data_IF_127772316818
#
_entry.id   IF_127772316818
#
_cell.length_a   1.000
_cell.length_b   1.000
_cell.length_c   1.000
_cell.angle_alpha   90.00
_cell.angle_beta   90.00
_cell.angle_gamma   90.00
#
_symmetry.space_group_name_H-M   'P 1'
#
loop_
_entity.id
_entity.type
_entity.pdbx_description
1 polymer ?
#
# COMPACT_ATOMS: atom_id res chain seq x y z
N UNK A 1 -20.19 26.56 59.12
CA UNK A 1 -18.73 25.69 59.08
C UNK A 1 -18.81 23.80 58.97
N UNK A 2 -19.71 23.40 59.55
CA UNK A 2 -19.77 21.53 59.39
C UNK A 2 -19.84 21.50 57.63
N UNK A 3 -21.01 22.33 57.22
CA UNK A 3 -21.58 21.53 55.47
C UNK A 3 -20.50 21.61 54.47
N UNK A 4 -19.95 22.99 54.85
CA UNK A 4 -18.57 23.88 53.98
C UNK A 4 -17.59 22.50 53.99
N UNK A 5 -17.32 21.60 55.11
CA UNK A 5 -16.15 21.24 55.53
C UNK A 5 -16.60 19.52 54.68
N UNK A 6 -17.71 19.31 54.84
CA UNK A 6 -18.42 17.73 54.05
C UNK A 6 -18.26 18.16 52.23
N UNK A 7 -18.61 19.20 52.28
CA UNK A 7 -18.53 19.82 50.64
C UNK A 7 -17.53 19.76 49.80
N UNK A 8 -16.12 20.32 50.89
CA UNK A 8 -15.19 20.35 50.16
C UNK A 8 -14.11 19.00 50.02
N UNK A 9 -14.83 18.22 51.39
CA UNK A 9 -13.89 16.77 51.76
C UNK A 9 -14.62 16.13 50.61
N UNK A 10 -15.95 15.48 49.67
CA UNK A 10 -16.34 15.49 48.36
C UNK A 10 -15.89 15.83 47.68
N UNK A 11 -15.89 17.03 47.38
CA UNK A 11 -15.03 17.67 46.00
C UNK A 11 -13.67 17.26 45.67
N UNK A 12 -12.98 17.47 46.79
CA UNK A 12 -11.65 16.70 47.19
C UNK A 12 -11.67 14.93 46.57
N UNK A 13 -12.43 14.05 46.58
CA UNK A 13 -12.84 12.86 46.63
C UNK A 13 -13.06 12.62 45.18
N UNK A 14 -13.85 13.29 44.31
CA UNK A 14 -14.39 13.32 43.37
C UNK A 14 -13.27 13.69 42.61
N UNK A 15 -12.37 14.62 42.37
CA UNK A 15 -11.07 15.34 42.15
C UNK A 15 -10.06 14.59 41.82
N UNK A 16 -9.99 13.28 43.11
CA UNK A 16 -9.55 12.57 43.25
C UNK A 16 -9.89 11.33 42.39
N UNK A 17 -11.02 10.89 42.64
CA UNK A 17 -11.49 9.79 41.26
C UNK A 17 -11.17 10.26 40.06
N UNK A 18 -11.26 11.41 39.55
CA UNK A 18 -11.55 11.96 38.67
C UNK A 18 -9.64 11.83 37.26
N UNK A 19 -8.94 12.84 38.67
CA UNK A 19 -7.36 12.07 38.29
C UNK A 19 -6.80 11.07 38.22
N UNK A 20 -7.43 9.84 38.85
CA UNK A 20 -7.33 8.64 38.54
C UNK A 20 -7.67 8.03 37.43
N UNK A 21 -8.55 7.91 36.95
CA UNK A 21 -9.48 7.93 35.57
C UNK A 21 -8.56 8.63 34.27
N UNK A 22 -8.15 10.22 34.75
CA UNK A 22 -7.44 10.57 33.61
C UNK A 22 -5.77 9.82 33.81
N UNK A 23 -5.39 9.26 34.92
CA UNK A 23 -4.02 8.53 34.68
C UNK A 23 -4.42 7.66 33.83
N UNK A 24 -5.49 6.73 34.56
CA UNK A 24 -5.51 4.78 33.75
C UNK A 24 -5.95 5.24 32.14
N UNK A 25 -6.90 6.28 31.31
CA UNK A 25 -6.79 6.88 30.43
C UNK A 25 -5.28 7.09 29.73
N UNK A 26 -4.55 7.88 30.13
CA UNK A 26 -2.95 8.20 29.76
C UNK A 26 -2.36 7.29 29.51
N UNK A 27 -2.32 6.01 30.65
CA UNK A 27 -1.38 4.96 30.16
C UNK A 27 -2.11 4.18 29.48
N UNK A 28 -3.25 3.81 28.96
CA UNK A 28 -3.74 2.87 27.97
C UNK A 28 -3.65 3.82 26.45
N UNK A 29 -4.33 4.98 26.54
CA UNK A 29 -3.35 6.20 25.08
C UNK A 29 -2.03 5.72 24.95
N UNK A 30 -1.16 6.08 25.80
CA UNK A 30 0.59 5.39 25.58
C UNK A 30 0.76 4.04 25.38
N UNK A 31 -0.13 3.24 25.44
CA UNK A 31 -0.16 1.64 25.21
C UNK A 31 -0.85 1.65 23.34
N UNK A 32 -1.40 1.82 23.29
CA UNK A 32 -2.08 2.36 21.71
C UNK A 32 -1.25 2.95 20.88
N UNK A 33 -0.39 3.97 21.34
CA UNK A 33 0.10 4.72 20.60
C UNK A 33 1.59 3.86 19.93
N UNK A 34 2.21 3.20 21.13
CA UNK A 34 3.30 2.08 21.02
C UNK A 34 2.71 1.14 19.88
N UNK A 35 2.07 0.72 19.98
CA UNK A 35 0.91 -0.47 19.55
C UNK A 35 0.87 -0.01 17.81
N UNK A 36 0.25 1.31 17.79
CA UNK A 36 0.33 1.91 16.30
C UNK A 36 1.35 2.10 15.62
N UNK A 37 2.32 2.63 16.53
CA UNK A 37 4.00 2.62 15.83
C UNK A 37 4.39 1.40 15.72
N UNK A 38 4.16 0.14 16.35
CA UNK A 38 4.80 -1.40 15.67
C UNK A 38 4.43 -1.63 14.77
N UNK A 39 3.02 -1.33 14.52
CA UNK A 39 2.01 -1.72 13.56
C UNK A 39 2.38 -0.97 11.83
N UNK A 40 2.31 0.35 12.25
CA UNK A 40 3.03 1.42 11.05
C UNK A 40 4.85 0.71 10.85
N UNK A 41 5.10 0.07 11.73
CA UNK A 41 7.05 -0.39 11.10
C UNK A 41 6.79 -1.85 10.19
N UNK A 42 5.95 -2.57 11.06
CA UNK A 42 5.70 -3.41 9.88
C UNK A 42 5.09 -3.72 8.71
N UNK A 43 4.15 -2.89 8.18
CA UNK A 43 3.39 -2.47 7.54
C UNK A 43 4.34 -2.00 6.63
N UNK A 44 5.43 -1.16 7.14
CA UNK A 44 6.03 -0.50 5.93
C UNK A 44 7.23 -1.61 5.63
N UNK A 45 7.10 -2.19 6.15
CA UNK A 45 8.33 -3.43 6.06
C UNK A 45 7.54 -4.31 5.00
N UNK A 46 6.25 -4.66 4.78
CA UNK A 46 5.24 -5.35 4.52
C UNK A 46 5.73 -4.67 2.99
N UNK A 47 5.19 -3.34 2.80
CA UNK A 47 5.18 -2.84 1.74
C UNK A 47 6.46 -2.82 0.81
N UNK A 48 7.56 -2.39 1.69
CA UNK A 48 9.13 -2.50 1.25
C UNK A 48 9.28 -3.75 0.12
N UNK A 49 9.07 -4.89 1.28
CA UNK A 49 9.16 -6.82 0.50
C UNK A 49 8.23 -6.72 -0.76
N UNK A 50 6.33 -6.22 -0.25
CA UNK A 50 6.16 -6.43 -1.65
C UNK A 50 6.24 -6.00 -3.07
N UNK A 51 6.83 -4.70 -2.34
CA UNK A 51 7.25 -3.56 -4.02
C UNK A 51 8.29 -4.23 -4.66
N UNK A 52 9.42 -5.05 -3.84
CA UNK A 52 10.62 -5.74 -4.38
C UNK A 52 9.90 -6.90 -5.33
N UNK A 53 9.49 -7.47 -4.25
CA UNK A 53 8.93 -9.16 -4.75
C UNK A 53 8.04 -8.42 -6.73
N UNK A 54 6.98 -7.45 -6.67
CA UNK A 54 6.55 -7.08 -7.99
C UNK A 54 7.45 -6.19 -8.92
N UNK A 55 8.58 -5.67 -8.53
CA UNK A 55 9.79 -5.28 -9.08
C UNK A 55 10.42 -6.27 -9.66
N UNK A 56 10.72 -7.43 -9.05
CA UNK A 56 11.58 -8.54 -9.25
C UNK A 56 10.70 -9.67 -10.54
N UNK A 57 9.21 -9.49 -10.23
CA UNK A 57 8.07 -10.91 -11.11
C UNK A 57 8.23 -9.65 -12.19
N UNK A 58 8.01 -8.06 -12.12
CA UNK A 58 8.06 -6.94 -13.94
C UNK A 58 9.09 -7.28 -14.86
N UNK A 59 10.44 -7.24 -14.42
CA UNK A 59 11.81 -7.80 -14.82
C UNK A 59 11.45 -8.72 -15.23
N UNK A 60 10.71 -9.80 -15.56
CA UNK A 60 10.52 -11.03 -16.11
C UNK A 60 9.12 -10.61 -17.11
N UNK A 61 9.24 -9.67 -17.82
CA UNK A 61 8.05 -9.21 -18.84
C UNK A 61 8.08 -10.24 -19.91
N UNK A 62 7.16 -11.51 -19.82
CA UNK A 62 7.61 -12.83 -21.09
C UNK A 62 8.14 -12.20 -22.42
N UNK A 63 9.44 -13.06 -22.41
CA UNK A 63 10.11 -12.28 -23.79
C UNK A 63 9.28 -13.18 -24.94
N UNK A 64 8.30 -12.79 -25.41
CA UNK A 64 7.42 -13.59 -26.88
C UNK A 64 8.75 -14.47 -27.76
N UNK A 65 9.25 -15.48 -27.78
CA UNK A 65 10.09 -15.87 -28.40
C UNK A 65 10.47 -15.97 -29.83
N UNK A 66 12.11 -15.77 -30.50
CA UNK A 66 12.13 -15.17 -31.93
C UNK A 66 11.05 -15.46 -32.94
N UNK A 67 11.30 -16.92 -32.96
CA UNK A 67 10.36 -17.87 -33.59
C UNK A 67 8.34 -17.04 -33.44
N UNK A 68 7.93 -17.21 -32.53
CA UNK A 68 6.47 -16.79 -32.55
C UNK A 68 6.40 -15.07 -33.07
N UNK A 69 7.45 -14.12 -32.68
CA UNK A 69 6.91 -13.18 -33.01
C UNK A 69 7.47 -12.86 -34.51
N UNK A 70 8.15 -13.92 -35.35
CA UNK A 70 8.06 -13.71 -36.52
C UNK A 70 6.78 -14.26 -37.24
N UNK A 71 6.29 -14.95 -36.22
CA UNK A 71 4.87 -15.66 -36.80
C UNK A 71 3.66 -14.48 -37.22
N UNK A 72 3.85 -13.60 -35.58
CA UNK A 72 3.05 -12.82 -35.17
C UNK A 72 2.75 -12.00 -35.91
N UNK A 73 4.45 -10.90 -36.36
CA UNK A 73 4.66 -10.01 -37.53
C UNK A 73 4.27 -9.99 -39.08
N UNK A 74 4.00 -11.48 -39.70
CA UNK A 74 3.60 -12.06 -40.39
C UNK A 74 2.41 -11.85 -40.69
N UNK A 75 1.52 -12.36 -39.43
CA UNK A 75 0.45 -12.42 -39.48
C UNK A 75 -0.15 -10.93 -39.59
N UNK A 76 0.13 -9.88 -38.80
CA UNK A 76 -0.61 -8.75 -38.74
C UNK A 76 0.16 -7.46 -39.40
N UNK A 77 0.71 -8.08 -40.43
CA UNK A 77 1.48 -7.11 -41.84
C UNK A 77 0.36 -6.08 -42.36
N UNK A 78 0.93 -4.75 -42.20
CA UNK A 78 -0.07 -4.24 -43.40
C UNK A 78 -0.35 -4.24 -44.29
N UNK A 79 0.69 -4.88 -45.66
CA UNK A 79 0.32 -5.05 -46.63
C UNK A 79 -0.77 -6.13 -46.63
N UNK A 80 -0.99 -7.19 -45.80
CA UNK A 80 -2.00 -8.40 -45.86
C UNK A 80 -3.17 -7.99 -45.42
N UNK A 81 -3.32 -6.90 -44.42
CA UNK A 81 -4.32 -6.44 -44.03
C UNK A 81 -4.74 -4.65 -44.99
N UNK A 82 -4.25 -4.02 -45.68
CA UNK A 82 -4.26 -3.10 -47.02
C UNK A 82 -4.51 -1.74 -46.36
N UNK A 83 -3.28 -1.86 -45.37
CA UNK A 83 -2.51 -0.64 -44.24
C UNK A 83 -4.06 -0.64 -43.65
N UNK A 84 -4.84 -1.46 -43.15
CA UNK A 84 -5.67 -0.97 -41.59
C UNK A 84 -4.77 -0.62 -40.40
N UNK A 85 -5.32 0.47 -39.85
CA UNK A 85 -4.89 0.73 -38.45
C UNK A 85 -4.69 0.00 -37.23
N UNK A 86 -5.51 -0.93 -36.76
CA UNK A 86 -5.22 -2.55 -36.20
C UNK A 86 -3.56 -2.62 -37.00
N UNK A 87 -3.85 -3.22 -37.84
CA UNK A 87 -2.84 -4.06 -38.63
C UNK A 87 -1.30 -3.12 -38.48
N UNK A 88 -1.11 -1.43 -38.37
CA UNK A 88 -0.37 -0.55 -38.67
C UNK A 88 0.56 -0.72 -36.75
N UNK A 89 -0.92 -0.50 -35.83
CA UNK A 89 -0.48 -0.49 -34.74
C UNK A 89 -0.41 -2.04 -33.93
N UNK A 90 -0.45 -2.79 -34.28
CA UNK A 90 -0.23 -4.15 -33.89
C UNK A 90 1.36 -4.83 -34.52
N UNK A 91 1.50 -4.33 -35.53
CA UNK A 91 2.70 -4.08 -36.08
C UNK A 91 4.01 -3.88 -35.38
N UNK A 92 3.35 -2.13 -35.35
CA UNK A 92 4.56 -1.36 -34.62
C UNK A 92 4.55 -1.84 -33.34
N UNK A 93 3.99 -1.94 -31.94
CA UNK A 93 3.81 -2.43 -30.97
C UNK A 93 4.80 -3.91 -31.16
N UNK A 94 4.56 -4.90 -31.82
CA UNK A 94 5.31 -6.21 -31.86
C UNK A 94 6.72 -6.05 -32.49
N UNK A 95 7.56 -5.05 -33.20
CA UNK A 95 8.65 -4.23 -33.69
C UNK A 95 8.94 -4.05 -32.52
N UNK A 96 8.12 -3.39 -31.46
CA UNK A 96 8.58 -2.72 -30.02
C UNK A 96 9.11 -3.70 -29.02
N UNK A 97 8.72 -5.17 -28.88
CA UNK A 97 8.90 -6.20 -28.48
C UNK A 97 10.03 -6.54 -28.83
N UNK A 98 10.73 -6.88 -30.02
CA UNK A 98 11.92 -7.13 -30.18
C UNK A 98 13.22 -7.01 -29.39
N UNK A 99 13.59 -7.24 -28.71
CA UNK A 99 14.99 -7.09 -28.12
C UNK A 99 16.17 -6.63 -28.82
N UNK A 100 16.86 -5.28 -28.99
CA UNK A 100 18.31 -5.27 -29.33
C UNK A 100 19.05 -6.16 -29.05
#
# INVERSE_FOLDING_TARGET
>A
MRLLKIELEMIRLELAQERKAYLEIADQLAVLERASMDLKTERDLWMERYFKALAARSSRRPVIPPGILRRLLWLCHPDRHGDSEAANTATAWLLSQRKR
#
